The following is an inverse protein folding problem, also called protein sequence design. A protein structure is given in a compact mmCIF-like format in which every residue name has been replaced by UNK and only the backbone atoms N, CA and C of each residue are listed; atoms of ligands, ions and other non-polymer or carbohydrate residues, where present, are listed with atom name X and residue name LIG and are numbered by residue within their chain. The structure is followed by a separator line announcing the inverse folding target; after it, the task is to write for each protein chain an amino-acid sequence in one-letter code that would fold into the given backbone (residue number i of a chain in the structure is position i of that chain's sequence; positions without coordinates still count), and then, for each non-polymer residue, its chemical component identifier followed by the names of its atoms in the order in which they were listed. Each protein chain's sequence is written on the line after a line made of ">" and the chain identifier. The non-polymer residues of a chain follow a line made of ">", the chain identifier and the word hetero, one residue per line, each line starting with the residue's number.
data_IF_754115386115
#
_entry.id   IF_754115386115
#
_cell.length_a   1.000
_cell.length_b   1.000
_cell.length_c   1.000
_cell.angle_alpha   90.00
_cell.angle_beta   90.00
_cell.angle_gamma   90.00
#
_symmetry.space_group_name_H-M   'P 1'
#
loop_
_entity.id
_entity.type
_entity.pdbx_description
1 polymer ?
#
# COMPACT_ATOMS: atom_id res chain seq x y z
N UNK A 1 -90.32 78.54 105.43
CA UNK A 1 -88.57 78.30 105.32
C UNK A 1 -88.55 76.62 104.37
N UNK A 2 -89.50 76.33 104.07
CA UNK A 2 -89.50 74.74 103.55
C UNK A 2 -88.78 74.72 102.11
N UNK A 3 -89.41 76.02 101.06
CA UNK A 3 -88.82 76.39 99.58
C UNK A 3 -87.11 76.46 99.50
N UNK A 4 -86.75 76.88 100.49
CA UNK A 4 -85.18 76.83 100.45
C UNK A 4 -84.21 75.53 100.71
N UNK A 5 -84.74 74.50 101.59
CA UNK A 5 -84.03 73.29 101.63
C UNK A 5 -84.47 72.21 100.59
N UNK A 6 -85.22 72.73 100.08
CA UNK A 6 -85.92 71.75 98.99
C UNK A 6 -85.00 72.05 97.89
N UNK A 7 -84.44 73.20 97.48
CA UNK A 7 -83.70 73.48 96.97
C UNK A 7 -82.58 73.12 97.01
N UNK A 8 -81.73 73.22 97.81
CA UNK A 8 -80.68 72.63 98.66
C UNK A 8 -80.29 71.11 98.54
N UNK A 9 -80.88 70.43 99.39
CA UNK A 9 -81.32 69.26 99.21
C UNK A 9 -81.35 68.60 97.57
N UNK A 10 -82.04 69.28 96.43
CA UNK A 10 -82.21 69.05 95.14
C UNK A 10 -80.60 69.00 94.47
N UNK A 11 -79.70 70.03 94.29
CA UNK A 11 -78.54 70.80 94.27
C UNK A 11 -77.46 69.27 94.97
N UNK A 12 -77.75 69.40 96.27
CA UNK A 12 -77.13 68.48 96.48
C UNK A 12 -77.05 66.82 96.43
N UNK A 13 -78.36 66.39 95.85
CA UNK A 13 -78.31 65.54 95.10
C UNK A 13 -78.31 65.44 93.53
N UNK A 14 -78.23 66.61 92.93
CA UNK A 14 -77.24 66.53 91.58
C UNK A 14 -75.96 66.18 91.89
N UNK A 15 -75.28 66.89 93.19
CA UNK A 15 -73.81 67.01 93.29
C UNK A 15 -73.46 65.84 93.60
N UNK A 16 -74.08 65.01 94.39
CA UNK A 16 -73.91 63.45 94.95
C UNK A 16 -73.73 62.66 93.52
N UNK A 17 -74.99 62.87 92.68
CA UNK A 17 -75.34 61.87 91.50
C UNK A 17 -74.35 62.32 90.60
N UNK A 18 -73.10 63.77 90.33
CA UNK A 18 -72.34 63.83 89.43
C UNK A 18 -70.67 63.77 89.97
N UNK A 19 -70.97 63.26 91.19
CA UNK A 19 -69.74 62.96 92.08
C UNK A 19 -69.60 60.98 91.76
N UNK A 20 -70.90 60.79 91.70
CA UNK A 20 -70.97 59.25 91.80
C UNK A 20 -70.74 58.37 89.67
N UNK A 21 -71.11 59.69 89.61
CA UNK A 21 -70.74 59.36 88.02
C UNK A 21 -69.22 59.45 87.10
N UNK A 22 -68.60 60.59 88.19
CA UNK A 22 -66.98 60.68 87.89
C UNK A 22 -66.46 59.41 88.58
N UNK A 23 -67.06 59.06 89.48
CA UNK A 23 -66.09 58.23 90.68
C UNK A 23 -66.37 56.83 89.60
N UNK A 24 -67.58 56.51 89.03
CA UNK A 24 -67.67 55.63 88.27
C UNK A 24 -66.62 55.44 86.78
N UNK A 25 -66.92 56.68 86.14
CA UNK A 25 -65.95 57.07 85.03
C UNK A 25 -64.80 56.77 85.27
N UNK A 26 -63.98 57.37 86.41
CA UNK A 26 -62.37 57.01 86.81
C UNK A 26 -61.91 55.45 87.46
N UNK A 27 -63.61 54.79 88.01
CA UNK A 27 -63.15 53.23 88.05
C UNK A 27 -63.04 52.28 86.65
N UNK A 28 -63.68 52.81 85.54
CA UNK A 28 -63.96 52.24 84.11
C UNK A 28 -62.89 52.90 83.93
N UNK A 29 -62.29 53.65 83.69
CA UNK A 29 -60.66 54.23 82.93
C UNK A 29 -59.84 53.15 83.58
N UNK A 30 -59.50 53.18 85.03
CA UNK A 30 -58.73 52.66 85.07
C UNK A 30 -58.51 51.01 85.57
N UNK A 31 -60.12 50.41 85.07
CA UNK A 31 -60.42 49.04 84.97
C UNK A 31 -59.85 48.27 83.59
N UNK A 32 -59.92 49.43 82.15
CA UNK A 32 -59.66 49.55 81.11
C UNK A 32 -58.09 49.39 80.80
N UNK A 33 -57.60 50.75 81.81
CA UNK A 33 -56.15 50.55 81.51
C UNK A 33 -55.78 49.54 82.45
N UNK A 34 -55.81 49.29 83.59
CA UNK A 34 -55.38 47.58 83.87
C UNK A 34 -55.70 46.07 83.04
N UNK A 35 -56.72 46.42 82.13
CA UNK A 35 -57.06 45.45 81.23
C UNK A 35 -56.21 45.70 79.99
N UNK A 36 -55.69 46.66 79.76
CA UNK A 36 -54.75 46.87 78.79
C UNK A 36 -53.26 46.46 78.65
N UNK A 37 -53.29 47.26 79.82
CA UNK A 37 -51.76 46.70 80.85
C UNK A 37 -51.54 44.87 80.82
N UNK A 38 -52.76 44.06 81.32
CA UNK A 38 -52.51 42.91 81.37
C UNK A 38 -52.64 42.28 80.02
N UNK A 39 -53.41 42.81 78.78
CA UNK A 39 -53.42 42.54 77.27
C UNK A 39 -51.89 42.48 77.04
N UNK A 40 -51.42 43.81 77.22
CA UNK A 40 -49.74 43.84 76.39
C UNK A 40 -48.82 42.73 77.15
N UNK A 41 -49.15 42.51 78.81
CA UNK A 41 -47.92 41.81 79.04
C UNK A 41 -48.28 40.37 79.34
N UNK A 42 -50.01 39.87 78.50
CA UNK A 42 -50.00 38.48 77.74
C UNK A 42 -49.60 38.86 76.72
N UNK A 43 -49.21 39.98 75.80
CA UNK A 43 -48.64 39.82 74.18
C UNK A 43 -47.24 39.55 74.31
N UNK A 44 -46.90 40.39 75.30
CA UNK A 44 -45.30 40.26 75.82
C UNK A 44 -44.59 39.05 75.89
N UNK A 45 -45.45 38.10 76.60
CA UNK A 45 -45.24 37.08 77.26
C UNK A 45 -45.14 36.24 75.90
N UNK A 46 -46.38 35.88 75.39
CA UNK A 46 -46.26 35.23 74.13
C UNK A 46 -45.36 35.25 72.81
N UNK A 47 -45.01 36.35 72.84
CA UNK A 47 -44.03 36.75 72.36
C UNK A 47 -42.48 36.10 72.74
N UNK A 48 -42.34 36.34 73.83
CA UNK A 48 -41.06 35.88 74.67
C UNK A 48 -40.79 34.30 74.18
N UNK A 49 -42.46 33.60 74.60
CA UNK A 49 -42.25 32.42 74.14
C UNK A 49 -42.11 31.93 72.74
N UNK A 50 -42.36 32.53 72.31
CA UNK A 50 -42.35 32.22 70.58
C UNK A 50 -40.75 33.01 69.96
N UNK A 51 -39.92 33.51 70.39
CA UNK A 51 -38.48 33.76 70.29
C UNK A 51 -37.92 32.65 71.19
N UNK A 52 -38.39 32.03 72.49
CA UNK A 52 -37.88 30.77 72.50
C UNK A 52 -37.68 29.65 72.13
N UNK A 53 -39.15 29.44 71.48
CA UNK A 53 -39.22 28.46 70.70
C UNK A 53 -38.48 28.32 68.98
N UNK A 54 -38.50 29.62 68.62
CA UNK A 54 -37.97 29.94 67.44
C UNK A 54 -36.37 29.39 67.80
N UNK A 55 -35.50 29.72 68.88
CA UNK A 55 -34.23 29.65 69.13
C UNK A 55 -33.99 27.96 69.03
N UNK A 56 -34.84 27.15 69.94
CA UNK A 56 -34.73 25.92 70.10
C UNK A 56 -35.17 25.41 68.65
N UNK A 57 -35.48 25.66 67.76
CA UNK A 57 -36.31 24.75 66.38
C UNK A 57 -34.45 25.13 65.82
N UNK A 58 -33.56 26.66 65.95
CA UNK A 58 -32.75 26.57 65.22
C UNK A 58 -31.55 26.10 65.52
N UNK A 59 -31.58 25.69 67.15
CA UNK A 59 -30.55 25.02 67.54
C UNK A 59 -30.50 23.24 67.26
N UNK A 60 -32.09 22.81 66.82
CA UNK A 60 -32.41 21.56 66.17
C UNK A 60 -32.16 21.48 65.24
N UNK A 61 -32.43 22.63 64.49
CA UNK A 61 -31.53 22.67 62.61
C UNK A 61 -30.33 22.70 62.84
N UNK A 62 -29.86 22.95 63.83
CA UNK A 62 -28.13 23.50 63.58
C UNK A 62 -27.61 22.36 63.60
N UNK A 63 -28.45 21.25 64.39
CA UNK A 63 -27.80 19.65 64.94
C UNK A 63 -28.17 18.98 63.86
N UNK A 64 -29.46 18.89 63.11
CA UNK A 64 -29.69 18.43 61.84
C UNK A 64 -28.88 18.18 60.88
N UNK A 65 -28.72 19.41 60.41
CA UNK A 65 -27.43 19.85 59.76
C UNK A 65 -26.47 18.98 59.78
N UNK A 66 -25.57 19.29 60.77
CA UNK A 66 -24.27 18.94 61.12
C UNK A 66 -24.08 17.51 61.24
N UNK A 67 -25.77 17.02 61.98
CA UNK A 67 -25.64 15.03 61.81
C UNK A 67 -25.75 14.87 60.07
N UNK A 68 -26.61 15.46 59.70
CA UNK A 68 -26.70 15.44 58.10
C UNK A 68 -25.45 14.94 57.41
N UNK A 69 -24.87 16.44 57.26
CA UNK A 69 -23.15 16.55 57.06
C UNK A 69 -22.54 15.46 57.06
N UNK A 70 -22.26 15.12 58.50
CA UNK A 70 -21.79 14.19 59.04
C UNK A 70 -22.09 12.30 58.30
N UNK A 71 -23.47 12.40 58.30
CA UNK A 71 -23.97 10.98 57.51
C UNK A 71 -23.48 11.22 56.20
N UNK A 72 -23.79 12.37 55.30
CA UNK A 72 -23.18 12.48 54.02
C UNK A 72 -21.80 12.40 53.58
N UNK A 73 -20.66 12.90 54.47
CA UNK A 73 -19.63 12.79 54.79
C UNK A 73 -18.79 11.10 54.77
N UNK A 74 -19.95 10.49 55.70
CA UNK A 74 -19.24 9.02 55.90
C UNK A 74 -19.96 8.15 54.57
N UNK A 75 -21.25 8.16 53.71
CA UNK A 75 -21.51 8.01 52.59
C UNK A 75 -20.05 8.23 51.88
N UNK A 76 -19.98 8.82 51.56
CA UNK A 76 -18.87 9.68 50.51
C UNK A 76 -17.51 8.69 51.22
N UNK A 77 -17.50 8.25 51.87
CA UNK A 77 -16.04 8.05 52.46
C UNK A 77 -15.75 6.26 51.95
N UNK A 78 -17.56 5.75 52.53
CA UNK A 78 -17.89 4.40 52.01
C UNK A 78 -17.43 3.89 50.35
N UNK A 79 -18.32 5.32 49.56
CA UNK A 79 -18.50 5.08 48.58
C UNK A 79 -16.49 5.17 47.98
N UNK A 80 -16.22 6.15 48.07
CA UNK A 80 -14.96 6.32 47.78
C UNK A 80 -13.89 4.93 48.31
N UNK A 81 -13.99 4.57 48.96
CA UNK A 81 -13.44 3.09 49.93
C UNK A 81 -13.53 2.00 48.91
N UNK A 82 -15.07 2.03 48.46
CA UNK A 82 -15.73 0.97 47.48
C UNK A 82 -15.00 1.19 46.46
N UNK A 83 -15.04 2.31 46.10
CA UNK A 83 -13.92 2.88 44.08
C UNK A 83 -12.65 2.23 44.51
N UNK A 84 -12.35 2.43 45.37
CA UNK A 84 -10.78 2.17 45.54
C UNK A 84 -10.64 1.00 45.70
N UNK A 85 -11.48 -0.05 46.35
CA UNK A 85 -11.50 -1.53 46.43
C UNK A 85 -11.91 -2.19 45.28
N UNK A 86 -12.91 -1.65 44.44
CA UNK A 86 -13.05 -2.39 43.09
C UNK A 86 -11.66 -1.92 41.92
N UNK A 87 -11.24 -0.99 42.33
CA UNK A 87 -9.80 -0.56 41.37
C UNK A 87 -8.43 -1.48 41.97
N UNK A 88 -8.46 -1.83 42.67
CA UNK A 88 -7.83 -2.65 43.76
C UNK A 88 -7.82 -3.98 43.06
N UNK A 89 -8.92 -4.25 42.86
CA UNK A 89 -9.65 -5.91 42.19
C UNK A 89 -9.54 -5.49 41.09
N UNK A 90 -9.62 -4.38 40.22
CA UNK A 90 -8.85 -4.92 38.29
C UNK A 90 -7.74 -4.74 38.23
N UNK A 91 -7.18 -4.01 39.14
CA UNK A 91 -5.48 -4.05 39.16
C UNK A 91 -4.77 -5.41 39.06
N UNK A 92 -5.23 -6.18 40.14
CA UNK A 92 -5.29 -7.90 40.57
C UNK A 92 -5.27 -8.32 39.06
N UNK A 93 -6.60 -8.42 38.77
CA UNK A 93 -6.88 -9.22 37.90
C UNK A 93 -6.36 -8.48 36.03
N UNK A 94 -6.12 -7.48 36.10
CA UNK A 94 -5.25 -6.50 34.91
C UNK A 94 -3.53 -7.58 34.95
N UNK A 95 -2.78 -7.60 36.60
CA UNK A 95 -1.80 -8.13 36.80
C UNK A 95 -2.11 -9.63 36.29
N UNK A 96 -2.97 -10.47 36.94
CA UNK A 96 -3.30 -11.74 36.64
C UNK A 96 -3.19 -12.39 35.28
N UNK A 97 -4.00 -11.42 34.25
CA UNK A 97 -4.03 -11.50 32.64
C UNK A 97 -2.98 -11.02 31.99
N UNK A 98 -2.33 -10.27 32.30
CA UNK A 98 -1.11 -10.07 31.93
C UNK A 98 0.18 -11.27 32.20
N UNK A 99 0.08 -12.16 33.34
CA UNK A 99 1.12 -12.64 33.25
C UNK A 99 0.37 -14.15 32.46
N UNK A 100 -0.80 -13.98 32.26
CA UNK A 100 -1.27 -15.42 31.80
C UNK A 100 -0.61 -15.05 29.75
N UNK A 101 -1.09 -14.07 29.69
CA UNK A 101 -0.81 -13.52 28.04
C UNK A 101 0.74 -13.64 28.17
N UNK A 102 1.74 -13.28 28.87
CA UNK A 102 3.08 -13.48 28.84
C UNK A 102 3.44 -14.87 29.29
N UNK A 103 2.72 -16.17 29.82
CA UNK A 103 2.36 -17.47 29.53
C UNK A 103 2.58 -17.83 28.58
N UNK A 104 1.40 -17.72 27.84
CA UNK A 104 0.70 -17.62 26.49
C UNK A 104 1.69 -17.60 25.63
N UNK A 105 2.31 -16.52 25.31
CA UNK A 105 3.05 -15.39 24.44
C UNK A 105 4.63 -16.96 24.36
N UNK A 106 4.99 -17.28 25.51
CA UNK A 106 6.43 -18.25 25.61
C UNK A 106 5.83 -19.84 25.28
N UNK A 107 4.81 -20.10 25.54
CA UNK A 107 4.31 -21.22 25.17
C UNK A 107 3.96 -21.45 23.34
N UNK A 108 3.29 -20.24 22.88
CA UNK A 108 3.65 -19.88 21.63
C UNK A 108 4.56 -20.07 20.62
N UNK A 109 5.69 -19.42 20.97
CA UNK A 109 7.31 -19.04 21.05
C UNK A 109 7.80 -20.87 21.08
N UNK A 110 7.28 -21.24 21.92
CA UNK A 110 8.30 -22.94 22.19
C UNK A 110 7.05 -23.85 21.28
N UNK A 111 6.04 -23.87 21.08
CA UNK A 111 4.97 -24.87 19.97
C UNK A 111 5.46 -24.12 18.38
N UNK A 112 5.81 -23.08 18.39
CA UNK A 112 6.62 -22.61 17.18
C UNK A 112 7.73 -22.74 17.05
N UNK A 113 8.34 -22.79 17.93
CA UNK A 113 9.87 -23.43 17.58
C UNK A 113 10.25 -24.95 17.78
N UNK A 114 8.98 -25.67 18.34
CA UNK A 114 8.87 -27.44 18.33
C UNK A 114 8.11 -27.19 16.52
N UNK A 115 7.25 -26.84 16.52
CA UNK A 115 6.58 -26.71 15.02
C UNK A 115 7.55 -26.50 13.64
N UNK A 116 8.91 -25.58 14.04
CA UNK A 116 9.48 -24.99 13.36
C UNK A 116 10.96 -26.45 13.00
N UNK A 117 11.44 -27.32 14.29
CA UNK A 117 12.19 -27.91 14.51
C UNK A 117 11.75 -29.42 13.60
N UNK A 118 10.43 -29.33 14.27
CA UNK A 118 9.49 -30.74 13.17
C UNK A 118 9.83 -30.34 11.54
N UNK A 119 9.31 -29.27 11.25
CA UNK A 119 9.09 -28.84 9.75
C UNK A 119 10.79 -28.86 9.64
N UNK A 120 11.83 -29.00 10.30
CA UNK A 120 12.97 -28.51 10.00
C UNK A 120 13.81 -30.38 9.76
N UNK A 121 13.34 -31.19 10.40
CA UNK A 121 13.83 -32.36 10.54
C UNK A 121 12.68 -33.66 9.25
N UNK A 122 11.63 -33.02 9.28
CA UNK A 122 11.31 -33.10 7.62
C UNK A 122 12.22 -32.67 6.62
N UNK A 123 12.20 -31.11 6.55
CA UNK A 123 13.31 -30.98 5.69
C UNK A 123 14.69 -31.57 5.45
N UNK A 124 15.42 -32.54 6.20
CA UNK A 124 16.50 -32.77 6.35
C UNK A 124 16.35 -33.85 5.31
N UNK A 125 15.42 -34.65 5.50
CA UNK A 125 14.85 -35.75 4.39
C UNK A 125 14.72 -35.17 2.95
N UNK A 126 13.54 -33.65 3.02
CA UNK A 126 13.27 -33.20 1.30
C UNK A 126 14.39 -32.18 1.29
N UNK A 127 15.64 -31.68 1.62
CA UNK A 127 16.80 -31.11 1.49
C UNK A 127 17.88 -32.29 0.98
N UNK A 128 18.37 -33.19 1.35
CA UNK A 128 18.77 -34.53 0.44
C UNK A 128 18.11 -34.77 -0.38
N UNK A 129 17.02 -34.89 -0.71
CA UNK A 129 16.28 -35.11 -2.08
C UNK A 129 16.40 -33.87 -2.95
N UNK A 130 16.43 -32.69 -2.19
CA UNK A 130 16.28 -31.48 -3.25
C UNK A 130 17.68 -31.66 -3.75
N UNK A 131 18.76 -31.64 -3.18
CA UNK A 131 20.05 -31.69 -3.33
C UNK A 131 20.40 -32.18 -4.41
N UNK A 132 20.08 -34.20 -3.83
CA UNK A 132 19.87 -34.93 -5.22
C UNK A 132 19.39 -34.53 -6.49
N UNK A 133 18.17 -33.93 -6.68
CA UNK A 133 17.53 -33.26 -7.67
C UNK A 133 18.33 -32.17 -8.36
N UNK A 134 19.11 -31.46 -7.75
CA UNK A 134 19.41 -30.23 -8.19
C UNK A 134 21.04 -30.53 -8.57
N UNK A 135 21.97 -31.80 -8.10
CA UNK A 135 22.60 -32.19 -8.74
C UNK A 135 22.87 -33.22 -9.73
N UNK A 136 21.53 -33.71 -10.05
CA UNK A 136 21.21 -33.96 -11.22
C UNK A 136 20.96 -33.32 -12.18
N UNK A 137 19.81 -32.21 -11.87
CA UNK A 137 19.69 -31.18 -13.07
C UNK A 137 21.11 -30.19 -13.13
N UNK A 138 22.20 -30.38 -12.08
CA UNK A 138 23.36 -29.56 -12.41
C UNK A 138 24.50 -30.28 -13.88
N UNK A 139 24.16 -32.02 -13.23
CA UNK A 139 24.61 -32.49 -14.20
C UNK A 139 23.72 -32.50 -15.54
N UNK A 140 22.53 -32.25 -16.05
CA UNK A 140 22.20 -32.51 -17.23
C UNK A 140 21.90 -31.07 -18.13
N UNK A 141 22.16 -30.00 -17.22
CA UNK A 141 21.96 -28.12 -17.70
C UNK A 141 23.77 -28.31 -17.97
N UNK A 142 24.79 -28.73 -17.26
CA UNK A 142 26.22 -29.29 -17.92
C UNK A 142 26.28 -29.57 -18.95
N UNK A 143 25.80 -31.39 -18.90
CA UNK A 143 25.63 -32.13 -20.14
C UNK A 143 24.99 -31.23 -21.55
N UNK A 144 24.24 -30.59 -21.22
CA UNK A 144 23.20 -29.93 -22.62
C UNK A 144 23.92 -28.54 -22.95
N UNK A 145 24.81 -28.00 -22.23
CA UNK A 145 25.96 -26.83 -22.62
C UNK A 145 26.92 -27.90 -23.29
N UNK A 146 27.76 -28.84 -22.82
CA UNK A 146 28.34 -29.28 -23.79
C UNK A 146 27.60 -29.43 -25.11
N UNK A 147 26.69 -30.64 -25.08
CA UNK A 147 26.29 -30.76 -26.12
C UNK A 147 25.84 -29.28 -27.36
N UNK A 148 25.45 -28.69 -26.99
CA UNK A 148 25.41 -27.08 -26.82
C UNK A 148 26.33 -26.79 -27.76
N UNK A 149 27.91 -26.25 -27.15
CA UNK A 149 29.23 -25.77 -27.74
C UNK A 149 29.50 -27.01 -28.78
N UNK A 150 29.13 -28.08 -28.76
CA UNK A 150 29.82 -29.25 -29.63
C UNK A 150 28.66 -28.84 -30.91
N UNK A 151 27.53 -28.48 -30.79
CA UNK A 151 26.96 -28.30 -31.64
C UNK A 151 27.28 -27.24 -32.51
N UNK A 152 27.87 -25.98 -31.84
CA UNK A 152 28.14 -24.63 -32.65
C UNK A 152 29.58 -24.87 -33.20
N UNK A 153 30.03 -26.44 -33.10
CA UNK A 153 31.28 -26.74 -33.57
C UNK A 153 32.60 -26.02 -32.99
N UNK A 154 32.42 -25.29 -32.05
CA UNK A 154 33.68 -25.22 -31.15
C UNK A 154 34.30 -26.47 -30.46
N UNK A 155 35.77 -26.53 -30.76
CA UNK A 155 36.60 -27.60 -30.58
C UNK A 155 37.21 -27.69 -28.91
N UNK A 156 36.37 -28.45 -27.91
CA UNK A 156 36.54 -28.44 -26.53
C UNK A 156 37.77 -29.88 -26.48
N UNK A 157 39.02 -28.49 -25.28
CA UNK A 157 39.96 -29.76 -24.80
C UNK A 157 38.98 -29.89 -23.65
N UNK A 158 39.04 -31.39 -23.01
CA UNK A 158 38.22 -32.77 -22.39
C UNK A 158 38.39 -31.70 -20.95
N UNK A 159 38.50 -31.05 -20.34
CA UNK A 159 38.55 -30.58 -18.77
C UNK A 159 38.44 -28.79 -18.77
N UNK A 160 38.09 -28.55 -19.83
CA UNK A 160 37.27 -26.80 -19.91
C UNK A 160 36.29 -26.93 -18.85
N UNK A 161 36.42 -26.19 -17.72
CA UNK A 161 35.58 -25.13 -16.99
C UNK A 161 33.92 -24.65 -17.62
N UNK A 162 33.14 -25.10 -17.23
CA UNK A 162 31.53 -24.40 -17.30
C UNK A 162 31.93 -22.94 -17.66
N UNK A 163 32.33 -22.07 -17.00
CA UNK A 163 32.49 -20.60 -17.19
C UNK A 163 32.63 -20.39 -18.44
N UNK A 164 34.17 -21.30 -18.95
CA UNK A 164 34.69 -20.94 -20.41
C UNK A 164 34.19 -21.79 -21.70
N UNK A 165 32.86 -22.41 -21.07
CA UNK A 165 32.20 -22.98 -22.43
C UNK A 165 30.96 -21.46 -23.11
N UNK A 166 30.35 -21.47 -21.58
CA UNK A 166 29.71 -20.01 -21.72
C UNK A 166 30.31 -19.10 -22.28
N UNK A 167 31.71 -18.62 -22.61
CA UNK A 167 32.51 -17.39 -22.60
C UNK A 167 32.40 -17.80 -24.03
N UNK A 168 32.96 -18.82 -24.30
CA UNK A 168 33.19 -19.50 -25.86
C UNK A 168 31.37 -19.28 -26.69
N UNK A 169 30.47 -19.76 -26.26
CA UNK A 169 29.43 -19.47 -26.75
C UNK A 169 28.79 -17.92 -26.51
N UNK A 170 29.09 -17.12 -26.04
CA UNK A 170 28.80 -16.06 -25.82
C UNK A 170 29.93 -15.29 -26.81
N UNK A 171 30.82 -15.35 -26.73
CA UNK A 171 31.81 -15.21 -27.57
C UNK A 171 31.48 -15.57 -29.34
N UNK A 172 31.54 -16.88 -29.70
CA UNK A 172 30.84 -17.14 -30.92
C UNK A 172 29.41 -16.36 -31.40
N UNK A 173 28.64 -15.81 -30.32
CA UNK A 173 27.44 -15.45 -30.40
C UNK A 173 28.01 -14.17 -30.69
N UNK A 174 28.32 -13.56 -30.60
CA UNK A 174 28.69 -12.11 -30.40
C UNK A 174 29.59 -11.90 -31.91
N UNK A 175 30.73 -12.87 -31.77
CA UNK A 175 31.02 -12.92 -33.46
C UNK A 175 30.38 -13.09 -34.61
N UNK A 176 29.33 -13.39 -34.44
CA UNK A 176 28.02 -13.93 -35.94
C UNK A 176 27.14 -12.47 -35.70
N UNK A 177 26.58 -12.46 -34.78
CA UNK A 177 26.50 -10.65 -35.06
C UNK A 177 26.62 -10.01 -35.04
N UNK A 178 28.01 -9.91 -35.10
CA UNK A 178 29.36 -8.96 -35.75
C UNK A 178 29.46 -9.28 -37.51
N UNK A 179 29.19 -10.26 -37.80
CA UNK A 179 28.82 -10.65 -39.35
C UNK A 179 27.26 -10.73 -39.73
N UNK A 180 26.27 -10.58 -38.97
CA UNK A 180 25.07 -10.29 -39.45
C UNK A 180 25.07 -8.83 -39.70
N UNK A 181 25.66 -7.62 -38.72
CA UNK A 181 25.39 -6.48 -38.49
C UNK A 181 26.13 -5.70 -39.93
N UNK A 182 27.56 -6.65 -39.88
CA UNK A 182 28.69 -5.79 -41.03
C UNK A 182 27.47 -6.48 -42.72
N UNK A 183 26.74 -7.49 -42.80
CA UNK A 183 26.28 -8.19 -43.90
C UNK A 183 24.91 -7.53 -44.41
N UNK A 184 23.69 -6.54 -43.16
CA UNK A 184 22.93 -6.02 -43.03
C UNK A 184 22.27 -5.17 -44.29
N UNK A 185 23.48 -4.03 -44.42
CA UNK A 185 23.33 -3.14 -45.18
C UNK A 185 23.14 -3.69 -46.78
N UNK A 186 24.16 -4.45 -46.93
CA UNK A 186 24.13 -5.35 -48.12
C UNK A 186 22.71 -6.09 -48.31
N UNK A 187 22.27 -7.27 -47.50
CA UNK A 187 21.25 -7.46 -47.57
C UNK A 187 19.71 -6.63 -48.30
N UNK A 188 19.96 -5.52 -47.12
CA UNK A 188 18.65 -4.55 -47.46
C UNK A 188 18.78 -4.24 -48.57
N UNK A 189 20.11 -3.53 -49.33
CA UNK A 189 20.39 -3.34 -50.85
C UNK A 189 19.63 -4.62 -51.77
N UNK A 190 20.15 -6.08 -51.18
CA UNK A 190 19.66 -7.14 -52.16
C UNK A 190 18.31 -7.33 -51.97
N UNK A 191 17.78 -6.71 -51.01
CA UNK A 191 16.25 -6.99 -50.84
C UNK A 191 15.66 -6.57 -51.86
N UNK A 192 16.20 -4.81 -51.52
CA UNK A 192 15.63 -4.06 -52.08
C UNK A 192 15.43 -4.26 -53.38
N UNK A 193 17.11 -3.99 -53.63
CA UNK A 193 16.77 -4.65 -55.30
C UNK A 193 16.15 -5.64 -56.21
N UNK A 194 16.06 -6.49 -55.57
CA UNK A 194 14.76 -7.55 -56.31
C UNK A 194 13.79 -7.55 -55.95
N UNK A 195 13.63 -6.57 -54.69
CA UNK A 195 11.70 -6.27 -54.95
C UNK A 195 11.27 -5.05 -55.98
N UNK A 196 11.92 -4.16 -56.51
CA UNK A 196 12.31 -3.11 -57.33
C UNK A 196 12.17 -3.88 -58.86
N UNK A 197 13.01 -5.10 -59.21
CA UNK A 197 13.19 -5.92 -60.07
C UNK A 197 11.80 -6.88 -60.37
N UNK A 198 11.68 -7.47 -59.30
CA UNK A 198 10.03 -8.13 -59.32
C UNK A 198 9.34 -7.24 -59.78
N UNK A 199 9.05 -5.78 -59.48
CA UNK A 199 7.45 -4.83 -59.27
C UNK A 199 7.75 -4.60 -61.28
N UNK A 200 9.08 -3.89 -61.52
CA UNK A 200 9.13 -3.22 -62.31
C UNK A 200 9.56 -4.15 -64.46
N UNK A 201 10.34 -5.59 -63.99
CA UNK A 201 10.82 -6.04 -64.80
C UNK A 201 10.39 -7.77 -64.81
N UNK A 202 10.00 -8.01 -64.15
CA UNK A 202 9.12 -9.31 -64.13
C UNK A 202 8.05 -9.06 -64.75
N UNK A 203 7.61 -10.38 -65.93
CA UNK A 203 6.09 -10.21 -66.36
C UNK A 203 5.30 -11.63 -65.76
N UNK A 204 4.36 -11.32 -66.05
CA UNK A 204 3.79 -12.71 -65.77
C UNK A 204 3.82 -14.33 -65.86
N UNK A 205 4.59 -14.09 -67.40
CA UNK A 205 5.55 -15.46 -67.69
C UNK A 205 6.20 -16.13 -66.89
N UNK A 206 7.25 -15.17 -66.46
CA UNK A 206 8.60 -15.24 -65.66
C UNK A 206 8.35 -15.44 -64.11
N UNK A 207 9.02 -16.44 -63.53
CA UNK A 207 9.49 -16.64 -62.26
C UNK A 207 10.02 -15.77 -61.55
N UNK A 208 9.52 -15.28 -60.13
CA UNK A 208 9.44 -14.33 -59.28
C UNK A 208 10.80 -14.07 -59.07
N UNK A 209 11.99 -13.23 -58.90
CA UNK A 209 13.41 -13.71 -58.07
C UNK A 209 13.03 -13.72 -56.46
N UNK A 210 13.80 -14.35 -55.64
CA UNK A 210 13.68 -14.34 -54.38
C UNK A 210 15.17 -13.86 -53.54
N UNK A 211 15.60 -12.96 -52.64
CA UNK A 211 16.67 -12.50 -51.82
C UNK A 211 16.18 -13.82 -50.44
N UNK A 212 17.35 -14.34 -50.10
CA UNK A 212 17.33 -15.52 -49.28
C UNK A 212 18.30 -15.22 -48.30
N UNK A 213 17.55 -15.30 -46.78
CA UNK A 213 18.80 -14.80 -45.73
C UNK A 213 19.35 -15.95 -45.03
N UNK A 214 20.74 -16.17 -45.04
CA UNK A 214 21.57 -17.23 -44.64
C UNK A 214 22.42 -16.48 -43.40
N UNK A 215 21.93 -15.33 -43.07
CA UNK A 215 23.15 -14.09 -42.27
C UNK A 215 23.50 -14.72 -41.34
N UNK A 216 22.56 -15.65 -40.37
CA UNK A 216 23.17 -16.14 -39.48
C UNK A 216 23.43 -17.28 -39.30
N UNK A 217 23.11 -18.01 -40.14
CA UNK A 217 23.72 -19.80 -40.38
C UNK A 217 24.78 -19.97 -40.68
N UNK A 218 25.00 -19.53 -42.03
CA UNK A 218 26.05 -19.85 -42.81
C UNK A 218 27.19 -18.32 -43.29
N UNK A 219 26.03 -17.37 -43.45
CA UNK A 219 26.84 -15.85 -42.91
C UNK A 219 26.72 -15.38 -44.95
N UNK A 220 26.04 -15.90 -45.58
CA UNK A 220 25.84 -15.93 -46.73
C UNK A 220 23.81 -14.88 -47.06
N UNK A 221 24.29 -14.42 -48.08
CA UNK A 221 22.95 -13.55 -48.53
C UNK A 221 23.41 -14.02 -50.29
N UNK A 222 21.81 -14.53 -50.79
CA UNK A 222 21.82 -15.34 -52.01
C UNK A 222 20.63 -14.97 -52.77
N UNK A 223 20.54 -14.38 -54.03
CA UNK A 223 19.66 -14.32 -54.78
C UNK A 223 19.25 -15.54 -55.56
N UNK A 224 17.98 -15.82 -55.74
CA UNK A 224 17.62 -17.21 -56.75
C UNK A 224 16.56 -16.80 -57.33
N UNK A 225 15.86 -17.77 -58.34
CA UNK A 225 14.72 -17.42 -58.83
C UNK A 225 13.78 -18.83 -58.11
N UNK A 226 12.47 -17.94 -57.83
CA UNK A 226 11.74 -18.82 -56.75
C UNK A 226 12.04 -20.34 -57.11
N UNK A 227 11.72 -20.69 -58.28
CA UNK A 227 11.49 -22.45 -59.10
C UNK A 227 12.59 -23.04 -59.04
N UNK A 228 14.16 -22.48 -58.54
CA UNK A 228 15.13 -23.01 -58.80
C UNK A 228 15.78 -23.15 -57.61
N UNK A 229 16.52 -24.71 -57.34
CA UNK A 229 17.15 -25.01 -55.89
C UNK A 229 18.62 -23.93 -55.77
N UNK A 230 18.46 -24.10 -54.33
CA UNK A 230 19.43 -23.87 -53.78
C UNK A 230 21.15 -23.16 -54.47
N UNK A 231 21.39 -23.92 -55.37
CA UNK A 231 23.14 -24.49 -55.22
C UNK A 231 22.84 -23.78 -56.67
N UNK A 232 21.67 -23.40 -57.24
CA UNK A 232 21.67 -22.48 -58.42
C UNK A 232 21.10 -21.06 -58.29
N UNK A 233 21.99 -20.27 -57.11
CA UNK A 233 22.08 -18.75 -57.06
C UNK A 233 22.63 -18.23 -58.37
N UNK A 234 21.84 -16.72 -58.86
CA UNK A 234 22.80 -15.82 -59.33
C UNK A 234 23.38 -15.05 -59.16
N UNK A 235 23.18 -14.67 -57.67
CA UNK A 235 24.38 -13.39 -56.59
C UNK A 235 24.94 -13.89 -55.05
N UNK A 236 25.66 -14.57 -55.00
CA UNK A 236 25.71 -14.65 -53.52
C UNK A 236 26.92 -13.84 -53.29
N UNK A 237 26.64 -13.70 -51.77
CA UNK A 237 27.25 -12.61 -50.76
C UNK A 237 27.47 -12.93 -49.78
N UNK A 238 28.67 -12.85 -49.38
CA UNK A 238 29.15 -13.78 -47.61
C UNK A 238 30.77 -12.52 -47.44
N UNK A 239 30.82 -12.83 -46.19
CA UNK A 239 32.03 -11.88 -45.64
C UNK A 239 33.20 -13.36 -46.14
N UNK A 240 34.00 -12.58 -46.11
CA UNK A 240 35.77 -13.45 -46.82
C UNK A 240 35.77 -14.08 -45.03
N UNK A 241 36.60 -15.34 -44.84
CA UNK A 241 36.99 -15.43 -43.83
C UNK A 241 36.00 -15.74 -42.68
N UNK A 242 34.98 -15.23 -43.04
CA UNK A 242 34.03 -14.84 -41.88
C UNK A 242 34.30 -14.08 -40.61
N UNK A 243 35.36 -12.96 -40.95
CA UNK A 243 36.24 -11.85 -40.63
C UNK A 243 35.22 -10.59 -41.11
N UNK A 244 34.66 -9.45 -40.22
CA UNK A 244 34.02 -8.14 -40.35
C UNK A 244 35.45 -7.60 -41.39
N UNK A 245 36.22 -7.87 -41.08
CA UNK A 245 37.17 -6.73 -41.09
C UNK A 245 38.12 -7.10 -42.59
N UNK A 246 38.01 -8.21 -43.18
CA UNK A 246 38.15 -8.52 -44.09
C UNK A 246 38.09 -8.13 -45.57
N UNK A 247 36.46 -7.67 -45.79
CA UNK A 247 35.60 -7.54 -46.54
C UNK A 247 34.74 -8.43 -47.00
N UNK A 248 33.64 -7.70 -47.92
CA UNK A 248 32.51 -8.77 -48.38
C UNK A 248 32.45 -8.70 -50.16
N UNK A 249 32.45 -10.33 -50.24
CA UNK A 249 32.59 -10.58 -51.77
C UNK A 249 30.95 -11.01 -51.86
N UNK A 250 31.03 -10.60 -53.05
CA UNK A 250 29.54 -10.81 -54.58
C UNK A 250 29.91 -11.60 -55.58
N UNK A 251 29.52 -12.92 -55.62
CA UNK A 251 29.88 -13.38 -56.80
C UNK A 251 28.97 -13.66 -57.56
N UNK A 252 28.70 -13.33 -58.51
CA UNK A 252 27.78 -12.87 -59.93
C UNK A 252 27.50 -14.18 -60.67
N UNK A 253 26.54 -14.94 -60.87
CA UNK A 253 26.54 -16.34 -61.61
C UNK A 253 25.62 -15.76 -62.89
N UNK A 254 25.15 -14.29 -62.83
CA UNK A 254 24.38 -14.36 -63.97
C UNK A 254 24.47 -14.25 -65.11
N UNK A 255 25.84 -14.70 -65.90
CA UNK A 255 26.33 -14.82 -66.81
C UNK A 255 26.72 -16.37 -67.15
N UNK A 256 26.25 -16.78 -68.46
CA UNK A 256 26.23 -18.12 -68.66
C UNK A 256 28.07 -18.71 -68.76
N UNK A 257 28.93 -17.89 -69.31
CA UNK A 257 30.11 -17.80 -70.00
C UNK A 257 31.02 -18.02 -68.83
N UNK A 258 31.05 -16.98 -67.84
CA UNK A 258 32.11 -16.34 -66.51
C UNK A 258 31.10 -15.97 -65.61
N UNK A 259 31.96 -16.68 -64.28
CA UNK A 259 31.30 -16.09 -62.98
C UNK A 259 32.38 -15.25 -62.48
N UNK A 260 32.07 -13.77 -62.43
CA UNK A 260 32.50 -13.04 -61.77
C UNK A 260 32.43 -12.69 -60.67
N UNK A 261 33.44 -12.33 -59.72
CA UNK A 261 33.99 -12.68 -57.93
C UNK A 261 34.08 -10.58 -58.02
N UNK A 262 33.55 -9.72 -57.15
CA UNK A 262 33.88 -8.60 -56.69
C UNK A 262 34.11 -8.25 -54.96
N UNK A 263 35.19 -7.91 -54.61
CA UNK A 263 35.64 -7.76 -53.01
C UNK A 263 34.96 -6.29 -53.24
N UNK A 264 34.22 -5.91 -51.90
CA UNK A 264 34.06 -4.71 -51.85
C UNK A 264 34.43 -4.24 -50.04
N UNK A 265 34.86 -3.41 -49.74
CA UNK A 265 34.53 -3.00 -48.13
C UNK A 265 33.62 -2.75 -47.79
N UNK A 266 32.97 -2.78 -46.09
CA UNK A 266 31.59 -2.63 -45.28
C UNK A 266 31.27 -1.02 -45.70
N UNK A 267 31.95 -0.39 -46.34
CA UNK A 267 31.50 1.17 -46.46
C UNK A 267 31.21 1.36 -47.87
N UNK A 268 31.73 0.46 -48.45
CA UNK A 268 31.47 0.58 -50.02
C UNK A 268 29.97 -0.15 -50.78
N UNK A 269 28.74 0.10 -49.86
CA UNK A 269 27.36 -0.31 -50.24
C UNK A 269 26.77 0.08 -51.62
N UNK A 270 27.17 1.09 -51.59
CA UNK A 270 26.67 1.98 -53.42
C UNK A 270 27.16 1.47 -54.73
N UNK A 271 28.62 1.08 -54.48
CA UNK A 271 29.22 0.37 -55.67
C UNK A 271 28.92 -0.74 -55.65
N UNK A 272 28.79 -1.86 -54.68
CA UNK A 272 27.99 -3.44 -54.77
C UNK A 272 26.81 -3.18 -55.27
N UNK A 273 25.56 -1.92 -54.65
CA UNK A 273 24.37 -2.07 -55.27
C UNK A 273 24.31 -1.78 -56.67
N UNK A 274 25.39 -1.22 -57.38
CA UNK A 274 25.28 -0.38 -58.65
C UNK A 274 25.84 -1.88 -59.44
N UNK A 275 26.67 -2.37 -59.27
CA UNK A 275 27.33 -3.69 -59.76
C UNK A 275 26.10 -4.74 -59.87
N UNK A 276 25.46 -4.58 -58.78
CA UNK A 276 24.16 -6.17 -58.55
C UNK A 276 22.81 -5.63 -59.39
N UNK A 277 22.65 -4.29 -59.57
CA UNK A 277 21.57 -3.81 -60.50
C UNK A 277 21.76 -3.95 -62.17
N UNK A 278 23.56 -3.68 -62.45
CA UNK A 278 23.65 -4.04 -63.65
C UNK A 278 23.53 -5.15 -63.90
N UNK A 279 24.13 -6.09 -63.23
CA UNK A 279 24.47 -7.71 -63.20
C UNK A 279 22.59 -8.07 -63.56
N UNK A 280 22.05 -8.16 -62.76
CA UNK A 280 20.50 -8.67 -62.80
C UNK A 280 19.69 -7.74 -63.97
N UNK A 281 19.65 -6.68 -63.90
CA UNK A 281 19.09 -6.15 -65.39
C UNK A 281 19.34 -6.70 -66.41
N UNK A 282 20.77 -6.98 -66.66
CA UNK A 282 21.87 -7.42 -68.11
C UNK A 282 20.81 -8.68 -68.03
N UNK A 283 20.44 -9.54 -66.83
CA UNK A 283 20.01 -10.80 -66.91
C UNK A 283 18.77 -10.87 -67.20
N UNK A 284 18.06 -10.00 -67.18
CA UNK A 284 16.22 -10.16 -67.21
C UNK A 284 16.30 -9.58 -68.86
N UNK A 285 17.06 -8.40 -68.95
CA UNK A 285 17.17 -8.13 -70.65
C UNK A 285 17.69 -9.26 -71.61
N UNK A 286 18.53 -10.10 -71.34
CA UNK A 286 18.59 -11.24 -71.86
C UNK A 286 17.77 -11.94 -71.87
N UNK A 287 17.33 -12.54 -70.65
CA UNK A 287 15.95 -12.99 -70.95
C UNK A 287 14.94 -12.83 -71.58
N UNK A 288 14.39 -11.22 -71.48
CA UNK A 288 13.22 -10.92 -72.39
C UNK A 288 13.65 -11.34 -74.04
N UNK A 289 14.89 -10.89 -74.71
CA UNK A 289 15.39 -10.49 -75.75
C UNK A 289 15.47 -12.51 -76.64
N UNK A 290 15.01 -13.08 -75.33
CA UNK A 290 15.10 -15.38 -76.17
C UNK A 290 13.57 -14.96 -75.81
N UNK A 291 12.80 -14.61 -75.22
CA UNK A 291 11.11 -14.78 -75.17
C UNK A 291 10.72 -14.35 -76.12
N UNK A 292 10.92 -13.35 -76.59
CA UNK A 292 10.79 -12.72 -78.32
C UNK A 292 11.10 -13.59 -79.35
#
# INVERSE_FOLDING_TARGET
>A
NSISQYKFLKEEQKRRIKLEEIERETKEKIELEKQKQREEALKLKLKESALREEIKIEKQRTKDIKLFLRKEQAILRIEQAEKQKQFLQQLKLEKQIEKFRIREVKELEKLEKISLQEKRDDYAGLQQRIEKLKEKYRIIRDQKIRERVEALGVKIRGDEDRETLLRKEKEYTIARQKIEFALESFYRSASSLVFQLNKRHITRHMSILRCIDRRFETGEIFVKWDESEDEDWLLLIYIKNNSPDEGIVIEDKTNPEKNVSHEFKNNEIFKASDTMVDSLTQLIGRMRSKAD
#
